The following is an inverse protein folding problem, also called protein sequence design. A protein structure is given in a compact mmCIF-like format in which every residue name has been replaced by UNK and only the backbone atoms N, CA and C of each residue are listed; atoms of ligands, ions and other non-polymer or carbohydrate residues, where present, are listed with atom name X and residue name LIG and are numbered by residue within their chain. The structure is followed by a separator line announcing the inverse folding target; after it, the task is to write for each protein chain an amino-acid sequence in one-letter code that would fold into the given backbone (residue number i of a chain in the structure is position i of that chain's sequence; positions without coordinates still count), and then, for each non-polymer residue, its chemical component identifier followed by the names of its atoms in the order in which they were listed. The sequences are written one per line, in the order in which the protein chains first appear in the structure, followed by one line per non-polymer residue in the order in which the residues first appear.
data_IF_326086909304
#
_entry.id   IF_326086909304
#
_cell.length_a   1.000
_cell.length_b   1.000
_cell.length_c   1.000
_cell.angle_alpha   90.00
_cell.angle_beta   90.00
_cell.angle_gamma   90.00
#
_symmetry.space_group_name_H-M   'P 1'
#
loop_
_entity.id
_entity.type
_entity.pdbx_description
1 polymer ?
#
# COMPACT_ATOMS: atom_id res chain seq x y z
N UNK A 1 18.28 -13.05 13.86
CA UNK A 1 17.02 -13.05 14.00
C UNK A 1 15.63 -13.67 13.55
N UNK A 2 14.77 -13.29 13.83
CA UNK A 2 13.52 -13.93 13.17
C UNK A 2 13.20 -12.73 12.11
N UNK A 3 14.30 -12.58 11.33
CA UNK A 3 14.18 -11.37 10.20
C UNK A 3 13.43 -11.67 9.40
N UNK A 4 12.21 -12.53 8.74
CA UNK A 4 11.90 -12.82 7.93
C UNK A 4 10.21 -11.88 8.75
N UNK A 5 9.92 -12.11 10.38
CA UNK A 5 8.78 -11.91 10.78
C UNK A 5 8.71 -10.11 10.88
N UNK A 6 10.10 -9.78 11.18
CA UNK A 6 11.01 -8.56 11.42
C UNK A 6 10.33 -7.47 10.23
N UNK A 7 10.54 -8.39 8.66
CA UNK A 7 10.69 -7.59 7.88
C UNK A 7 9.18 -8.08 7.10
N UNK A 8 8.45 -8.45 7.39
CA UNK A 8 6.78 -8.67 7.28
C UNK A 8 6.06 -7.20 7.88
N UNK A 9 6.32 -7.32 9.30
CA UNK A 9 5.68 -6.37 10.13
C UNK A 9 5.86 -4.88 9.73
N UNK A 10 7.22 -4.71 9.78
CA UNK A 10 7.80 -3.18 9.22
C UNK A 10 7.75 -2.55 8.20
N UNK A 11 8.24 -4.11 6.99
CA UNK A 11 7.15 -3.56 5.43
C UNK A 11 6.28 -3.18 5.18
N UNK A 12 5.11 -3.98 6.09
CA UNK A 12 4.17 -3.60 5.64
C UNK A 12 3.58 -2.16 6.74
N UNK A 13 4.00 -1.77 7.23
CA UNK A 13 3.70 -0.59 8.24
C UNK A 13 4.28 0.44 7.09
N UNK A 14 5.65 0.39 6.45
CA UNK A 14 6.34 1.24 6.20
C UNK A 14 5.70 1.71 4.86
N UNK A 15 5.58 0.34 4.20
CA UNK A 15 4.95 0.72 3.05
C UNK A 15 3.05 1.05 2.61
N UNK A 16 2.54 0.85 3.54
CA UNK A 16 1.22 1.16 4.00
C UNK A 16 1.62 2.87 4.31
N UNK A 17 2.21 3.46 4.75
CA UNK A 17 2.81 4.81 5.25
C UNK A 17 3.12 5.65 3.89
N UNK A 18 4.43 4.62 2.88
CA UNK A 18 4.77 5.35 1.54
C UNK A 18 3.70 5.49 0.89
N UNK A 19 2.38 4.19 0.70
CA UNK A 19 1.65 4.38 -0.11
C UNK A 19 0.53 5.41 -0.18
N UNK A 20 0.41 5.87 1.45
CA UNK A 20 -0.91 6.63 2.05
C UNK A 20 0.03 8.21 1.58
N UNK A 21 0.94 8.33 1.53
CA UNK A 21 1.60 9.78 0.86
C UNK A 21 2.05 9.99 -0.23
N UNK A 22 1.85 8.99 -1.35
CA UNK A 22 2.35 9.05 -2.71
C UNK A 22 1.65 8.68 -3.63
N UNK A 23 0.70 7.78 -3.21
CA UNK A 23 -0.72 7.38 -4.24
C UNK A 23 -2.02 8.26 -3.69
N UNK A 24 -2.48 8.88 -4.99
CA UNK A 24 -3.99 9.49 -5.33
C UNK A 24 -4.94 8.09 -5.20
N UNK A 25 -6.27 8.52 -4.92
CA UNK A 25 -7.46 8.21 -5.17
C UNK A 25 -8.04 8.55 -6.22
N UNK A 26 -7.94 7.48 -7.32
CA UNK A 26 -8.64 7.72 -9.21
C UNK A 26 -10.08 7.33 -9.16
N UNK A 27 -10.51 6.48 -8.04
CA UNK A 27 -11.43 5.60 -9.01
C UNK A 27 -12.53 6.15 -9.38
N UNK A 28 -13.59 6.01 -10.21
CA UNK A 28 -14.60 6.25 -10.92
C UNK A 28 -16.02 6.51 -9.76
N UNK A 29 -16.16 7.72 -9.81
CA UNK A 29 -17.67 7.93 -8.72
C UNK A 29 -18.90 7.85 -9.82
N UNK A 30 -19.95 7.33 -9.99
CA UNK A 30 -20.39 7.26 -10.51
C UNK A 30 -21.97 7.68 -10.09
N UNK A 31 -22.79 9.01 -9.93
CA UNK A 31 -23.62 9.68 -9.16
C UNK A 31 -25.07 9.10 -9.74
N UNK A 32 -26.18 8.28 -9.25
CA UNK A 32 -27.28 8.50 -9.83
C UNK A 32 -28.50 9.58 -9.53
N UNK A 33 -28.68 10.34 -10.21
CA UNK A 33 -29.54 11.82 -10.14
C UNK A 33 -30.73 11.30 -9.99
N UNK A 34 -31.76 12.14 -8.95
CA UNK A 34 -32.96 11.69 -9.38
C UNK A 34 -33.91 12.45 -10.15
N UNK A 35 -34.92 12.52 -10.74
CA UNK A 35 -36.07 13.62 -11.58
C UNK A 35 -36.26 15.13 -11.00
N UNK A 36 -35.89 15.53 -9.50
CA UNK A 36 -35.54 16.24 -8.84
C UNK A 36 -34.32 17.43 -9.06
N UNK A 37 -32.78 16.48 -9.07
CA UNK A 37 -31.54 16.90 -9.37
C UNK A 37 -31.23 16.57 -8.26
N UNK A 38 -31.77 15.67 -7.28
CA UNK A 38 -30.86 15.05 -6.14
C UNK A 38 -29.95 14.48 -6.35
N UNK A 39 -28.87 14.11 -5.64
CA UNK A 39 -27.85 12.65 -5.81
C UNK A 39 -28.72 11.90 -5.27
N UNK A 40 -29.22 11.24 -5.99
CA UNK A 40 -30.38 9.13 -4.75
C UNK A 40 -29.03 8.66 -3.80
N UNK A 41 -28.00 8.42 -5.17
CA UNK A 41 -27.29 7.43 -4.37
C UNK A 41 -25.21 7.65 -5.15
N UNK A 42 -24.29 7.80 -4.59
CA UNK A 42 -23.08 7.56 -5.20
C UNK A 42 -22.23 6.45 -4.85
N UNK A 43 -22.17 5.42 -5.92
CA UNK A 43 -21.00 4.21 -6.08
C UNK A 43 -19.76 4.52 -6.95
N UNK A 44 -19.22 4.26 -5.56
CA UNK A 44 -17.28 4.54 -5.90
C UNK A 44 -17.28 3.25 -6.43
N UNK A 45 -16.21 3.02 -7.64
CA UNK A 45 -15.68 1.81 -8.08
C UNK A 45 -14.30 1.95 -7.10
N UNK A 46 -14.14 0.25 -7.50
CA UNK A 46 -12.93 0.16 -6.71
C UNK A 46 -11.67 0.89 -7.56
N UNK A 47 -10.48 0.98 -7.17
CA UNK A 47 -9.44 1.38 -7.92
C UNK A 47 -8.41 0.43 -7.74
N UNK A 48 -8.55 0.04 -8.62
CA UNK A 48 -7.60 -1.17 -8.67
C UNK A 48 -6.27 -0.93 -8.93
N UNK A 49 -5.99 0.25 -9.77
CA UNK A 49 -4.49 0.84 -10.14
C UNK A 49 -4.39 0.86 -8.42
N UNK A 50 -4.63 2.19 -7.32
CA UNK A 50 -4.26 2.73 -6.12
C UNK A 50 -3.83 0.79 -5.50
N UNK A 51 -4.76 -0.03 -5.16
CA UNK A 51 -4.69 -1.54 -4.53
C UNK A 51 -3.51 -2.01 -5.30
N UNK A 52 -3.23 -2.30 -6.56
CA UNK A 52 -2.07 -3.10 -6.96
C UNK A 52 -0.56 -1.84 -6.63
N UNK A 53 -0.74 -0.88 -7.13
CA UNK A 53 0.69 0.12 -6.46
C UNK A 53 1.00 0.22 -5.33
N UNK A 54 -0.39 0.05 -4.19
CA UNK A 54 -0.07 0.56 -3.03
C UNK A 54 0.37 -1.53 -2.92
N UNK A 55 0.27 -2.45 -3.07
CA UNK A 55 0.55 -3.88 -3.16
C UNK A 55 1.94 -3.91 -3.46
N UNK A 56 2.75 -3.19 -4.69
CA UNK A 56 3.77 -3.56 -4.98
C UNK A 56 4.53 -2.53 -4.25
N UNK A 57 4.19 -1.03 -3.50
CA UNK A 57 4.84 -0.69 -2.91
C UNK A 57 5.50 -1.31 -1.18
N UNK A 58 4.36 -2.08 -0.95
CA UNK A 58 4.26 -3.23 0.35
C UNK A 58 5.63 -4.04 0.60
N UNK A 59 5.19 -4.64 -1.13
CA UNK A 59 6.17 -5.75 -1.25
C UNK A 59 7.78 -5.34 -1.75
N UNK A 60 7.68 -4.50 -1.99
CA UNK A 60 9.21 -3.77 -2.25
C UNK A 60 9.72 -3.18 -0.92
N UNK A 61 8.76 -2.78 -0.30
CA UNK A 61 9.38 -2.28 1.50
C UNK A 61 9.51 -3.47 2.14
N UNK A 62 8.91 -4.56 2.37
CA UNK A 62 9.01 -5.77 3.25
C UNK A 62 10.36 -6.75 2.48
N UNK A 63 11.07 -6.40 1.38
CA UNK A 63 12.35 -7.04 0.37
C UNK A 63 12.94 -6.33 0.79
N UNK A 64 13.32 -4.74 0.54
CA UNK A 64 14.44 -3.94 0.61
C UNK A 64 14.33 -4.04 2.48
N UNK A 65 13.95 -4.05 3.70
CA UNK A 65 14.05 -4.12 4.98
C UNK A 65 14.46 -5.57 5.21
N UNK A 66 14.30 -7.10 4.36
CA UNK A 66 14.33 -8.10 4.20
C UNK A 66 16.28 -7.92 4.27
N UNK A 67 16.92 -7.20 3.26
CA UNK A 67 18.14 -7.35 2.34
C UNK A 67 19.12 -6.39 3.76
N UNK A 68 18.36 -5.51 3.95
CA UNK A 68 19.00 -4.68 4.94
C UNK A 68 19.28 -5.41 6.06
N UNK A 69 18.42 -5.94 6.87
CA UNK A 69 18.90 -6.82 8.06
C UNK A 69 19.35 -7.67 7.83
N UNK A 70 19.75 -8.23 6.39
CA UNK A 70 20.56 -9.63 6.20
C UNK A 70 22.07 -8.79 5.71
N UNK A 71 21.96 -7.90 5.20
CA UNK A 71 23.44 -6.89 5.12
C UNK A 71 23.84 -6.53 6.18
N UNK A 72 22.96 -5.87 7.28
CA UNK A 72 23.63 -5.84 8.80
C UNK A 72 24.00 -7.34 9.70
N UNK A 73 23.07 -8.14 9.59
CA UNK A 73 23.37 -9.57 10.04
C UNK A 73 25.22 -10.03 9.47
N UNK A 74 25.22 -9.42 8.33
CA UNK A 74 26.67 -10.07 7.93
C UNK A 74 27.89 -9.11 8.12
N UNK A 75 27.61 -8.10 8.25
CA UNK A 75 28.23 -7.00 8.83
C UNK A 75 28.79 -7.35 10.29
N UNK A 76 27.44 -7.37 10.88
CA UNK A 76 28.02 -7.85 12.42
C UNK A 76 28.96 -9.10 13.04
N UNK A 77 28.86 -10.12 11.83
CA UNK A 77 29.28 -11.22 11.75
C UNK A 77 30.80 -11.20 11.39
N UNK A 78 31.39 -9.86 10.74
CA UNK A 78 32.68 -10.21 10.29
C UNK A 78 33.59 -8.82 11.29
#
# INVERSE_FOLDING_TARGET
MKKGWVSLISGLILGLIISFFTLDYNGWKMQRIGENGEVINTINELDFDLITNCFLIVLISILVIYILLTVLEKIRKT
#
